data_IF_106092123101
#
_entry.id   IF_106092123101
#
_cell.length_a   1.000
_cell.length_b   1.000
_cell.length_c   1.000
_cell.angle_alpha   90.00
_cell.angle_beta   90.00
_cell.angle_gamma   90.00
#
_symmetry.space_group_name_H-M   'P 1'
#
loop_
_entity.id
_entity.type
_entity.pdbx_description
1 polymer ?
#
# COMPACT_ATOMS: atom_id res chain seq x y z
N UNK A 1 51.22 12.39 17.91
CA UNK A 1 50.45 13.54 17.00
C UNK A 1 50.86 12.79 15.75
N UNK A 2 49.85 12.55 14.84
CA UNK A 2 48.23 13.01 14.96
C UNK A 2 47.59 11.57 14.30
N UNK A 3 46.59 11.70 14.09
CA UNK A 3 45.24 11.14 13.59
C UNK A 3 45.51 11.30 12.05
N UNK A 4 44.86 10.29 11.00
CA UNK A 4 44.27 10.64 10.10
C UNK A 4 43.32 9.58 9.34
N UNK A 5 42.35 9.77 9.46
CA UNK A 5 41.08 8.92 9.26
C UNK A 5 40.75 8.46 7.93
N UNK A 6 39.86 7.73 7.09
CA UNK A 6 38.99 7.09 6.56
C UNK A 6 38.79 8.28 5.82
N UNK A 7 38.43 8.36 4.26
CA UNK A 7 37.80 9.43 3.39
C UNK A 7 36.34 8.73 3.39
N UNK A 8 35.67 9.45 3.84
CA UNK A 8 34.35 9.13 3.82
C UNK A 8 33.38 9.46 2.40
N UNK A 9 33.43 8.22 1.60
CA UNK A 9 31.94 8.63 0.49
C UNK A 9 31.34 9.01 0.01
N UNK A 10 31.51 10.57 0.07
CA UNK A 10 30.22 11.62 0.27
C UNK A 10 30.49 11.53 -1.61
N UNK A 11 28.88 11.61 -1.69
CA UNK A 11 28.37 11.81 -2.97
C UNK A 11 28.40 10.78 -4.37
N UNK A 12 27.44 10.05 -4.15
CA UNK A 12 26.79 9.17 -5.65
C UNK A 12 25.57 10.31 -5.68
N UNK A 13 25.21 11.07 -6.39
CA UNK A 13 24.18 11.79 -6.75
C UNK A 13 23.66 10.37 -7.32
N UNK A 14 22.27 10.28 -7.10
CA UNK A 14 21.06 10.08 -7.51
C UNK A 14 20.72 10.42 -9.06
N UNK A 15 21.51 10.24 -9.87
CA UNK A 15 20.60 10.34 -11.22
C UNK A 15 19.33 9.85 -11.47
N UNK A 16 18.59 10.12 -11.56
CA UNK A 16 17.23 10.06 -11.92
C UNK A 16 17.25 8.22 -12.91
N UNK A 17 17.07 7.50 -11.67
CA UNK A 17 16.75 6.56 -11.97
C UNK A 17 15.56 6.47 -12.61
N UNK A 18 16.03 5.60 -14.17
CA UNK A 18 15.52 5.68 -15.72
C UNK A 18 14.37 4.44 -15.03
N UNK A 19 13.11 4.37 -14.67
CA UNK A 19 12.20 3.12 -14.65
C UNK A 19 12.97 2.04 -15.47
N UNK A 20 13.52 1.00 -15.30
CA UNK A 20 14.19 -0.01 -15.99
C UNK A 20 13.09 -0.46 -16.48
N UNK A 21 13.40 -0.25 -17.63
CA UNK A 21 11.72 -1.12 -18.72
C UNK A 21 11.69 -2.57 -19.08
N UNK A 22 10.49 -2.87 -18.00
CA UNK A 22 9.94 -4.32 -19.23
C UNK A 22 10.60 -5.25 -19.62
N UNK A 23 11.92 -5.63 -18.95
CA UNK A 23 12.04 -6.86 -19.20
C UNK A 23 11.56 -7.92 -18.66
N UNK A 24 11.58 -8.97 -19.68
CA UNK A 24 10.51 -10.40 -19.09
C UNK A 24 11.85 -11.19 -18.66
N UNK A 25 11.30 -12.11 -17.90
CA UNK A 25 11.96 -12.55 -17.27
C UNK A 25 11.47 -14.88 -16.86
N UNK A 26 12.05 -15.73 -17.92
CA UNK A 26 11.22 -16.80 -18.53
C UNK A 26 12.33 -17.72 -17.25
N UNK A 27 11.42 -18.61 -15.92
CA UNK A 27 12.03 -19.33 -15.18
C UNK A 27 11.14 -20.43 -15.07
N UNK A 28 11.65 -21.85 -15.24
CA UNK A 28 10.59 -23.14 -14.50
C UNK A 28 9.48 -23.15 -15.80
N UNK A 29 9.69 -22.68 -17.07
CA UNK A 29 8.24 -22.84 -18.01
C UNK A 29 7.52 -21.58 -17.84
N UNK A 30 7.84 -20.89 -16.53
CA UNK A 30 6.56 -19.40 -16.37
C UNK A 30 7.61 -18.17 -17.17
N UNK A 31 7.05 -17.02 -17.74
CA UNK A 31 7.63 -15.72 -17.67
C UNK A 31 6.95 -14.64 -16.55
N UNK A 32 7.47 -13.96 -16.02
CA UNK A 32 7.37 -13.29 -15.19
C UNK A 32 8.15 -11.39 -15.61
N UNK A 33 7.58 -10.61 -14.63
CA UNK A 33 8.10 -9.30 -14.62
C UNK A 33 8.28 -9.03 -13.68
N UNK A 34 10.22 -9.39 -13.57
CA UNK A 34 10.89 -9.37 -12.08
C UNK A 34 11.45 -7.82 -11.85
N UNK A 35 10.86 -6.83 -12.36
CA UNK A 35 10.82 -5.52 -12.48
C UNK A 35 10.00 -3.98 -12.20
N UNK A 36 9.05 -4.88 -11.43
CA UNK A 36 8.06 -3.83 -11.03
C UNK A 36 8.12 -3.09 -9.19
N UNK A 37 9.66 -2.90 -8.54
CA UNK A 37 9.78 -1.87 -8.14
C UNK A 37 10.30 -1.14 -8.74
N UNK A 38 9.76 0.43 -7.72
CA UNK A 38 10.22 1.46 -8.34
C UNK A 38 10.93 1.54 -6.60
N UNK A 39 12.58 1.99 -6.78
CA UNK A 39 13.17 2.86 -5.83
C UNK A 39 12.61 3.82 -5.04
N UNK A 40 12.86 4.34 -3.91
CA UNK A 40 12.25 5.21 -3.02
C UNK A 40 13.23 6.62 -2.30
N UNK A 41 13.11 7.38 -2.84
CA UNK A 41 14.13 8.36 -2.08
C UNK A 41 13.54 8.76 -0.74
N UNK A 42 14.02 8.00 0.04
CA UNK A 42 13.76 7.48 2.00
C UNK A 42 15.24 7.82 2.50
N UNK A 43 15.44 8.39 3.25
CA UNK A 43 16.38 8.24 4.22
C UNK A 43 16.69 7.05 4.87
N UNK A 44 18.14 6.89 4.97
CA UNK A 44 17.76 5.38 5.76
C UNK A 44 17.15 5.15 7.03
N UNK A 45 17.01 4.17 7.59
CA UNK A 45 16.23 4.56 9.10
C UNK A 45 17.04 3.46 9.78
N UNK A 46 17.11 4.91 11.12
CA UNK A 46 18.40 4.12 12.30
C UNK A 46 17.86 2.79 13.12
N UNK A 47 19.08 1.92 12.87
CA UNK A 47 18.51 1.02 14.44
C UNK A 47 17.84 1.35 15.58
N UNK A 48 18.68 2.42 16.17
CA UNK A 48 17.87 3.41 17.35
C UNK A 48 17.08 3.56 17.74
N UNK A 49 15.97 3.84 16.21
CA UNK A 49 14.88 4.41 16.24
C UNK A 49 13.68 2.61 15.74
N UNK A 50 14.35 1.96 15.82
CA UNK A 50 13.29 0.40 15.54
C UNK A 50 13.42 0.01 16.96
N UNK A 51 14.63 0.05 17.84
CA UNK A 51 15.05 -1.25 18.98
C UNK A 51 13.91 -0.29 20.32
N UNK A 52 12.53 -0.35 20.40
CA UNK A 52 12.13 -0.39 21.33
C UNK A 52 11.48 -1.48 22.04
N UNK A 53 11.47 -2.24 23.22
CA UNK A 53 11.05 -2.70 24.54
C UNK A 53 10.65 -4.25 23.77
N UNK A 54 11.59 -5.19 25.12
CA UNK A 54 10.68 -6.32 25.35
C UNK A 54 11.10 -7.78 25.48
N UNK A 55 11.96 -8.19 25.01
CA UNK A 55 11.92 -9.48 25.46
C UNK A 55 14.05 -9.74 26.33
N UNK A 56 13.96 -9.65 27.60
CA UNK A 56 14.99 -10.50 28.05
C UNK A 56 15.30 -12.07 27.35
N UNK A 57 16.11 -12.06 26.65
CA UNK A 57 16.83 -12.66 25.68
C UNK A 57 16.98 -12.96 24.34
N UNK A 58 16.64 -11.67 23.77
CA UNK A 58 16.57 -11.29 22.63
C UNK A 58 15.72 -12.25 21.63
N UNK A 59 15.37 -12.13 20.14
CA UNK A 59 14.85 -13.14 19.28
C UNK A 59 15.10 -14.50 19.03
N UNK A 60 14.30 -15.45 19.64
CA UNK A 60 14.47 -16.95 19.64
C UNK A 60 15.68 -17.48 18.34
N UNK A 61 16.26 -18.36 18.35
CA UNK A 61 16.84 -18.93 17.19
C UNK A 61 15.79 -19.29 15.68
N UNK A 62 14.65 -19.45 15.86
CA UNK A 62 13.99 -19.11 14.55
C UNK A 62 12.46 -19.18 14.76
N UNK A 63 11.87 -18.51 13.58
CA UNK A 63 10.88 -18.26 13.45
C UNK A 63 10.18 -18.88 12.18
N UNK A 64 8.75 -19.22 12.07
CA UNK A 64 8.30 -19.24 10.64
C UNK A 64 6.64 -18.97 10.77
N UNK A 65 6.40 -18.26 10.34
CA UNK A 65 5.45 -17.13 10.22
C UNK A 65 4.16 -17.81 8.93
N UNK A 66 4.57 -18.96 8.40
CA UNK A 66 3.79 -19.29 7.32
C UNK A 66 2.76 -20.12 7.83
N UNK A 67 2.35 -20.41 8.89
CA UNK A 67 0.81 -20.89 9.39
C UNK A 67 -0.43 -19.67 9.44
N UNK A 68 -0.22 -18.58 9.15
CA UNK A 68 -0.81 -17.66 9.26
C UNK A 68 -1.15 -17.08 7.79
N UNK A 69 0.01 -17.65 6.74
CA UNK A 69 0.14 -17.14 5.45
C UNK A 69 -1.22 -17.42 4.04
N UNK A 70 -1.61 -17.05 3.29
CA UNK A 70 -2.60 -17.13 2.47
C UNK A 70 -1.61 -18.55 1.51
N UNK A 71 -2.45 -18.82 0.57
CA UNK A 71 -2.28 -19.12 -0.58
C UNK A 71 -0.84 -18.54 -1.34
N UNK A 72 0.09 -19.14 -2.29
CA UNK A 72 1.11 -17.98 -2.88
C UNK A 72 0.29 -17.87 -3.97
N UNK A 73 0.56 -16.14 -4.34
CA UNK A 73 0.10 -15.58 -5.25
C UNK A 73 0.68 -15.66 -6.78
N UNK A 74 0.32 -15.30 -8.07
CA UNK A 74 0.90 -15.43 -9.21
C UNK A 74 0.92 -14.35 -10.18
N UNK A 75 1.88 -13.62 -9.87
CA UNK A 75 1.84 -11.85 -10.54
C UNK A 75 1.76 -12.14 -12.43
N UNK A 76 2.26 -13.48 -12.55
CA UNK A 76 2.33 -13.48 -14.00
C UNK A 76 3.11 -12.38 -14.67
N UNK A 77 2.66 -11.84 -15.58
CA UNK A 77 3.63 -10.92 -16.74
C UNK A 77 3.46 -9.53 -15.97
N UNK A 78 2.56 -9.34 -15.04
CA UNK A 78 2.68 -7.98 -14.70
C UNK A 78 3.68 -6.84 -13.64
N UNK A 79 3.75 -6.13 -13.54
CA UNK A 79 4.44 -5.53 -12.76
C UNK A 79 3.96 -5.08 -11.33
N UNK A 80 3.22 -6.21 -10.77
CA UNK A 80 2.93 -5.67 -9.29
C UNK A 80 2.88 -6.15 -8.29
N UNK A 81 4.83 -6.85 -7.98
CA UNK A 81 5.27 -7.52 -7.19
C UNK A 81 4.67 -6.86 -6.00
N UNK A 82 5.17 -5.41 -5.64
CA UNK A 82 4.84 -4.89 -4.65
C UNK A 82 3.51 -5.04 -4.16
N UNK A 83 2.46 -5.27 -4.52
CA UNK A 83 1.21 -5.06 -4.45
C UNK A 83 0.99 -6.41 -4.19
N UNK A 84 1.60 -7.61 -4.40
CA UNK A 84 1.34 -8.64 -4.20
C UNK A 84 2.43 -9.19 -2.79
N UNK A 85 3.03 -8.29 -2.25
CA UNK A 85 4.15 -8.63 -1.09
C UNK A 85 2.83 -7.76 -0.37
N UNK A 86 2.49 -7.09 -0.10
CA UNK A 86 1.74 -5.91 0.67
C UNK A 86 0.30 -6.87 1.17
N UNK A 87 -0.24 -7.54 -0.12
CA UNK A 87 -1.67 -8.14 -0.68
C UNK A 87 -1.44 -9.72 0.91
N UNK A 88 -0.13 -10.13 0.60
CA UNK A 88 0.27 -11.02 1.66
C UNK A 88 0.32 -10.38 2.73
N UNK A 89 0.97 -9.38 3.05
CA UNK A 89 0.49 -9.24 4.38
C UNK A 89 -0.75 -8.35 5.31
N UNK A 90 -1.67 -8.03 4.19
CA UNK A 90 -2.96 -7.78 4.27
C UNK A 90 -3.68 -9.05 5.36
N UNK A 91 -3.83 -9.95 4.21
CA UNK A 91 -3.88 -11.51 4.31
C UNK A 91 -3.70 -12.31 5.82
N UNK A 92 -2.18 -11.62 5.66
CA UNK A 92 -1.59 -12.29 7.15
C UNK A 92 -2.48 -11.90 8.39
N UNK A 93 -2.47 -10.51 8.63
CA UNK A 93 -3.59 -10.05 9.69
C UNK A 93 -4.48 -10.74 9.40
N UNK A 94 -5.32 -10.32 8.50
CA UNK A 94 -6.85 -11.14 8.91
C UNK A 94 -6.76 -12.75 8.93
N UNK A 95 -6.23 -13.20 8.67
CA UNK A 95 -6.26 -15.17 8.87
C UNK A 95 -5.24 -15.20 10.27
N UNK A 96 -4.64 -14.54 10.46
CA UNK A 96 -4.43 -14.35 12.10
C UNK A 96 -5.60 -14.15 13.05
N UNK A 97 -6.10 -13.14 13.44
CA UNK A 97 -7.06 -12.95 14.02
C UNK A 97 -8.48 -13.63 13.55
N UNK A 98 -8.78 -14.12 12.24
CA UNK A 98 -9.78 -14.95 12.13
C UNK A 98 -9.19 -16.01 12.74
N UNK A 99 -8.38 -17.24 12.86
CA UNK A 99 -7.74 -17.69 13.42
C UNK A 99 -7.99 -17.81 15.17
N UNK A 100 -8.52 -16.66 15.15
CA UNK A 100 -8.03 -16.56 17.03
C UNK A 100 -10.07 -16.35 17.64
N UNK A 101 -10.51 -15.92 16.11
CA UNK A 101 -12.03 -15.34 16.49
C UNK A 101 -13.34 -16.26 16.15
N UNK A 102 -12.75 -17.03 14.93
CA UNK A 102 -13.14 -17.72 14.37
C UNK A 102 -13.67 -17.45 12.73
N UNK A 103 -13.41 -16.08 12.63
CA UNK A 103 -13.99 -15.29 11.12
C UNK A 103 -13.70 -15.83 9.76
N UNK A 104 -14.08 -15.48 8.90
CA UNK A 104 -13.21 -16.05 7.31
C UNK A 104 -12.27 -15.21 7.04
N UNK A 105 -11.43 -16.28 5.98
CA UNK A 105 -10.68 -15.93 5.73
C UNK A 105 -10.62 -15.61 4.06
N UNK A 106 -10.02 -14.21 3.76
CA UNK A 106 -10.44 -13.70 2.55
C UNK A 106 -8.92 -12.91 1.67
N UNK A 107 -9.27 -13.36 0.30
CA UNK A 107 -8.20 -12.35 -0.55
C UNK A 107 -8.25 -11.04 -0.78
N UNK A 108 -7.52 -10.18 -0.82
CA UNK A 108 -7.63 -8.75 -1.03
C UNK A 108 -7.63 -8.44 -2.47
N UNK A 109 -7.75 -7.12 -2.89
CA UNK A 109 -7.77 -6.82 -4.54
C UNK A 109 -6.13 -6.97 -4.68
N UNK A 110 -5.36 -7.24 -5.79
CA UNK A 110 -3.57 -6.82 -5.70
C UNK A 110 -3.86 -6.18 -6.80
N UNK A 111 -4.89 -5.93 -7.38
CA UNK A 111 -4.59 -4.94 -8.27
C UNK A 111 -5.13 -3.59 -7.95
N UNK A 112 -6.11 -3.87 -6.85
CA UNK A 112 -6.58 -2.12 -6.50
C UNK A 112 -5.31 -1.84 -6.09
N UNK A 113 -4.92 -2.23 -5.23
CA UNK A 113 -3.58 -2.06 -4.10
C UNK A 113 -2.67 -1.27 -5.60
N UNK A 114 -2.42 -2.11 -6.11
CA UNK A 114 -1.41 -1.61 -7.26
C UNK A 114 -2.19 -0.45 -8.24
N UNK A 115 -3.01 -0.11 -7.96
CA UNK A 115 -3.95 0.94 -9.05
C UNK A 115 -3.26 1.91 -8.06
N UNK A 116 -3.69 1.70 -6.99
CA UNK A 116 -3.97 2.86 -5.99
C UNK A 116 -2.35 3.88 -5.53
N UNK A 117 -1.55 2.24 -5.44
CA UNK A 117 -0.16 2.93 -5.56
C UNK A 117 0.52 3.67 -6.48
N UNK A 118 0.58 3.08 -7.34
CA UNK A 118 0.81 3.72 -8.87
C UNK A 118 0.31 5.31 -9.08
N UNK A 119 -0.96 5.21 -8.51
CA UNK A 119 -1.32 7.21 -8.53
C UNK A 119 -0.61 8.12 -7.29
N UNK A 120 -0.87 7.25 -6.66
CA UNK A 120 0.18 8.03 -5.47
C UNK A 120 1.71 8.06 -5.88
N UNK A 121 2.41 7.52 -6.70
CA UNK A 121 3.69 7.32 -7.34
C UNK A 121 3.03 8.36 -8.46
N UNK A 122 2.81 8.67 -9.09
CA UNK A 122 2.63 9.50 -10.31
C UNK A 122 2.60 10.65 -9.56
N UNK A 123 1.64 11.07 -8.44
CA UNK A 123 1.96 12.72 -7.45
C UNK A 123 3.00 12.77 -7.13
N UNK A 124 3.55 11.79 -6.43
CA UNK A 124 4.87 11.94 -6.07
C UNK A 124 6.03 12.55 -6.93
N UNK A 125 5.67 11.89 -8.30
CA UNK A 125 6.82 11.75 -9.22
C UNK A 125 6.60 13.19 -10.35
N UNK A 126 5.36 13.97 -10.03
CA UNK A 126 4.84 15.08 -10.65
C UNK A 126 4.41 14.44 -11.92
N UNK A 127 4.03 13.37 -12.19
CA UNK A 127 3.08 12.98 -13.42
C UNK A 127 2.02 13.22 -13.47
N UNK A 128 1.27 12.64 -14.51
CA UNK A 128 -0.65 13.12 -14.75
C UNK A 128 -0.94 12.38 -14.11
N UNK A 129 -1.52 12.96 -12.78
CA UNK A 129 -2.64 12.20 -12.54
C UNK A 129 -3.90 11.88 -12.72
N UNK A 130 -4.43 12.28 -14.21
CA UNK A 130 -5.82 12.45 -14.59
C UNK A 130 -5.71 11.09 -15.68
N UNK A 131 -4.68 10.78 -15.91
CA UNK A 131 -4.45 9.65 -16.79
C UNK A 131 -3.92 8.09 -16.03
N UNK A 132 -4.74 6.88 -16.32
CA UNK A 132 -4.68 6.21 -15.66
C UNK A 132 -3.27 5.33 -15.81
N UNK A 133 -2.80 4.99 -14.64
CA UNK A 133 -1.14 4.38 -14.45
C UNK A 133 -0.80 3.79 -15.18
N UNK A 134 0.65 3.56 -16.00
CA UNK A 134 0.92 2.64 -17.33
C UNK A 134 1.61 1.19 -15.93
N UNK A 135 1.75 0.11 -16.72
CA UNK A 135 2.15 -1.23 -15.58
C UNK A 135 3.71 -0.87 -15.54
N UNK A 136 4.37 -0.12 -14.94
CA UNK A 136 5.35 0.33 -14.62
C UNK A 136 6.21 -0.10 -13.16
N UNK A 137 5.07 -0.84 -12.33
CA UNK A 137 5.63 -0.64 -10.96
C UNK A 137 5.35 0.57 -10.05
N UNK A 138 5.48 -0.09 -8.99
CA UNK A 138 5.32 1.26 -7.66
C UNK A 138 6.41 1.05 -6.72
N UNK A 139 6.76 1.98 -5.72
CA UNK A 139 7.25 2.01 -4.80
C UNK A 139 6.36 1.01 -3.36
N UNK A 140 7.20 0.99 -2.15
CA UNK A 140 6.54 0.74 -1.22
C UNK A 140 5.85 1.19 -0.30
N UNK A 141 6.51 2.17 0.24
CA UNK A 141 5.98 3.30 0.80
C UNK A 141 4.81 4.37 0.47
N UNK A 142 4.67 4.56 -1.23
CA UNK A 142 3.90 5.09 -2.11
C UNK A 142 2.61 3.93 -1.92
N UNK A 143 2.62 2.74 -2.16
CA UNK A 143 1.65 1.69 -1.60
C UNK A 143 1.02 1.88 -0.49
N UNK A 144 2.13 2.24 0.67
CA UNK A 144 1.68 2.16 2.35
C UNK A 144 0.85 3.61 2.14
N UNK A 145 1.66 4.54 1.35
CA UNK A 145 0.53 5.80 2.48
C UNK A 145 -0.61 5.80 1.39
N UNK A 146 -0.54 5.14 0.32
CA UNK A 146 -2.01 5.18 -0.34
C UNK A 146 -2.93 4.53 0.40
N UNK A 147 -2.69 3.04 0.58
CA UNK A 147 -3.39 2.06 1.74
C UNK A 147 -3.84 2.86 2.94
N UNK A 148 -3.24 3.59 3.47
CA UNK A 148 -3.31 4.51 4.73
C UNK A 148 -4.43 5.30 4.37
N UNK A 149 -4.24 6.07 3.13
CA UNK A 149 -5.89 6.71 3.10
C UNK A 149 -6.99 5.83 2.57
N UNK A 150 -6.67 5.06 1.34
CA UNK A 150 -7.48 4.47 0.70
C UNK A 150 -7.88 3.05 1.19
N UNK A 151 -7.05 2.38 1.52
CA UNK A 151 -7.48 1.21 2.01
C UNK A 151 -7.24 0.11 1.12
N UNK A 152 -7.86 -1.03 0.72
CA UNK A 152 -7.84 -1.79 -0.35
C UNK A 152 -9.17 -2.52 0.01
N UNK A 153 -9.57 -3.09 -1.58
CA UNK A 153 -10.95 -3.73 -1.56
C UNK A 153 -10.60 -4.90 -1.38
N UNK A 154 -11.41 -6.10 -1.37
CA UNK A 154 -11.33 -7.71 -1.48
C UNK A 154 -11.54 -8.01 -2.61
N UNK A 155 -10.29 -9.08 -3.08
CA UNK A 155 -10.23 -9.46 -5.16
C UNK A 155 -12.03 -10.07 -4.91
N UNK A 156 -12.59 -10.35 -4.86
CA UNK A 156 -14.02 -10.68 -5.08
C UNK A 156 -14.50 -9.11 -5.88
N UNK A 157 -14.14 -8.33 -5.56
CA UNK A 157 -14.41 -6.85 -5.84
C UNK A 157 -13.95 -6.30 -7.09
N UNK A 158 -12.16 -6.71 -7.11
CA UNK A 158 -11.78 -6.53 -7.96
C UNK A 158 -10.49 -7.11 -8.35
N UNK A 159 -10.90 -8.44 -9.13
CA UNK A 159 -10.07 -9.65 -9.31
C UNK A 159 -8.75 -9.82 -9.95
N UNK A 160 -7.76 -10.18 -9.99
CA UNK A 160 -7.00 -10.03 -10.72
C UNK A 160 -6.95 -10.67 -12.49
N UNK A 161 -7.06 -9.89 -12.99
CA UNK A 161 -6.76 -10.27 -14.34
C UNK A 161 -5.55 -9.06 -15.45
N UNK A 162 -4.97 -9.62 -15.92
CA UNK A 162 -3.84 -9.60 -16.62
C UNK A 162 -4.30 -8.00 -17.61
N UNK A 163 -5.72 -8.38 -18.47
CA UNK A 163 -5.89 -7.00 -19.81
C UNK A 163 -6.67 -6.04 -18.85
N UNK A 164 -6.49 -6.04 -17.08
CA UNK A 164 -7.33 -4.44 -15.93
C UNK A 164 -6.10 -4.13 -15.56
N UNK A 165 -5.01 -4.44 -16.22
CA UNK A 165 -3.88 -3.58 -14.75
C UNK A 165 -4.00 -2.39 -14.73
N UNK A 166 -4.25 -1.99 -16.10
CA UNK A 166 -4.33 -0.20 -16.05
C UNK A 166 -5.16 0.74 -16.22
N UNK A 167 -6.80 -0.95 -16.00
CA UNK A 167 -7.74 -0.30 -15.58
C UNK A 167 -7.92 0.96 -14.55
N UNK A 168 -8.68 1.32 -14.15
CA UNK A 168 -9.48 2.29 -13.02
C UNK A 168 -10.77 1.43 -12.80
N UNK A 169 -10.33 0.98 -10.99
CA UNK A 169 -11.89 0.63 -10.51
C UNK A 169 -12.66 0.79 -10.48
N UNK A 170 -13.99 0.07 -10.19
CA UNK A 170 -14.96 1.17 -10.51
C UNK A 170 -15.24 1.78 -8.85
N UNK A 171 -16.22 2.69 -8.64
CA UNK A 171 -16.03 3.31 -7.79
C UNK A 171 -16.49 2.56 -6.30
N UNK A 172 -17.38 2.16 -6.20
CA UNK A 172 -18.06 0.86 -5.41
C UNK A 172 -16.73 0.46 -4.76
N UNK A 173 -15.35 0.07 -5.66
CA UNK A 173 -14.37 -0.59 -4.71
C UNK A 173 -13.43 -0.14 -4.07
N UNK A 174 -13.76 1.70 -4.04
CA UNK A 174 -13.04 2.95 -3.70
C UNK A 174 -14.10 2.50 -2.04
N UNK A 175 -15.22 2.59 -2.16
CA UNK A 175 -15.97 3.12 -1.06
C UNK A 175 -15.90 1.77 -0.09
N UNK A 176 -15.67 0.26 -0.58
CA UNK A 176 -15.62 -0.81 -0.10
C UNK A 176 -13.99 -1.13 0.81
N UNK A 177 -13.22 -0.62 -0.26
CA UNK A 177 -12.03 -0.77 0.22
C UNK A 177 -11.51 0.73 1.73
N UNK A 178 -12.31 1.53 1.69
CA UNK A 178 -12.16 2.35 3.80
C UNK A 178 -12.23 2.15 4.39
N UNK A 179 -13.11 0.31 4.55
CA UNK A 179 -12.89 -0.39 5.41
C UNK A 179 -11.60 -1.57 6.27
N UNK A 180 -10.80 -1.67 5.07
CA UNK A 180 -9.38 -1.98 5.26
C UNK A 180 -8.42 -1.18 4.99
N UNK A 181 -8.03 -0.05 5.66
CA UNK A 181 -7.05 0.58 5.93
C UNK A 181 -5.96 0.19 6.22
N UNK A 182 -4.43 0.28 6.10
CA UNK A 182 -3.44 0.34 7.17
C UNK A 182 -3.36 1.43 8.46
N UNK A 183 -3.61 0.96 9.17
CA UNK A 183 -3.45 1.82 10.86
C UNK A 183 -2.58 1.97 11.32
N UNK A 184 -1.36 1.09 10.98
CA UNK A 184 -0.04 0.63 11.32
C UNK A 184 0.62 0.61 10.76
N UNK A 185 1.87 0.99 10.31
CA UNK A 185 2.89 0.25 9.44
C UNK A 185 4.54 1.26 10.06
N UNK A 186 4.81 0.59 9.52
CA UNK A 186 7.23 1.27 10.23
C UNK A 186 8.17 0.55 9.57
N UNK A 187 8.60 1.36 9.45
CA UNK A 187 9.33 1.01 8.22
C UNK A 187 10.64 0.53 9.23
N UNK A 188 11.51 -0.55 7.87
CA UNK A 188 12.57 -1.08 9.18
C UNK A 188 13.43 -1.15 8.19
N UNK A 189 15.12 -1.00 9.50
CA UNK A 189 16.46 -0.75 8.82
C UNK A 189 17.05 -2.38 8.26
N UNK A 190 17.89 -1.90 6.97
CA UNK A 190 18.49 -3.06 6.30
C UNK A 190 19.53 -3.40 7.25
N UNK A 191 19.20 -4.03 8.79
CA UNK A 191 20.11 -4.97 9.76
C UNK A 191 19.41 -6.24 10.07
N UNK A 192 20.29 -6.95 10.46
CA UNK A 192 19.88 -7.97 10.34
C UNK A 192 19.26 -8.37 11.84
N UNK A 193 19.58 -7.78 12.91
CA UNK A 193 18.94 -8.03 14.13
C UNK A 193 17.59 -7.05 13.83
N UNK A 194 17.60 -5.93 13.66
CA UNK A 194 16.28 -5.05 13.48
C UNK A 194 15.29 -6.03 12.85
N UNK A 195 15.28 -6.78 11.56
CA UNK A 195 14.77 -7.52 10.72
C UNK A 195 14.24 -9.08 11.65
N UNK A 196 15.11 -9.18 12.87
CA UNK A 196 15.08 -10.60 13.65
C UNK A 196 13.74 -10.58 14.41
N UNK A 197 14.08 -9.07 14.83
CA UNK A 197 13.46 -8.61 15.78
C UNK A 197 12.21 -8.48 15.61
N UNK A 198 11.34 -7.37 14.57
CA UNK A 198 10.29 -7.80 13.61
C UNK A 198 10.03 -8.90 13.39
N UNK A 199 10.28 -9.95 13.14
CA UNK A 199 9.88 -11.43 12.76
C UNK A 199 9.67 -11.70 14.05
N UNK A 200 10.32 -11.82 14.93
CA UNK A 200 10.03 -12.83 16.58
C UNK A 200 9.02 -11.72 17.42
N UNK A 201 8.33 -10.82 16.36
CA UNK A 201 7.22 -10.10 17.04
C UNK A 201 6.20 -10.34 16.13
N UNK A 202 6.05 -11.01 15.81
CA UNK A 202 4.70 -11.71 14.75
C UNK A 202 4.68 -10.81 13.61
N UNK A 203 5.63 -9.76 12.82
CA UNK A 203 5.43 -8.78 12.00
C UNK A 203 6.22 -9.03 10.70
N UNK A 204 5.57 -9.87 9.67
CA UNK A 204 6.25 -9.94 8.50
C UNK A 204 6.71 -9.03 8.03
N UNK A 205 7.66 -9.00 6.68
CA UNK A 205 8.41 -7.53 6.40
C UNK A 205 7.85 -7.10 4.94
N UNK A 206 7.26 -6.51 4.14
CA UNK A 206 7.49 -6.44 2.87
C UNK A 206 8.96 -5.45 2.59
N UNK A 207 9.52 -6.19 1.49
CA UNK A 207 11.05 -5.55 1.34
C UNK A 207 11.40 -5.84 0.06
N UNK A 208 12.14 -4.84 -0.61
CA UNK A 208 12.70 -4.65 -1.95
C UNK A 208 14.12 -5.58 -2.00
N UNK A 209 14.45 -6.25 -3.13
CA UNK A 209 15.64 -6.82 -3.22
C UNK A 209 16.01 -6.52 -5.08
N UNK A 210 17.28 -6.36 -4.89
CA UNK A 210 18.21 -6.58 -6.11
C UNK A 210 17.84 -8.17 -6.35
N UNK A 211 17.63 -8.55 -7.63
CA UNK A 211 17.85 -9.83 -7.89
C UNK A 211 18.90 -9.80 -8.67
N UNK A 212 19.52 -11.38 -8.53
CA UNK A 212 20.50 -11.50 -9.24
C UNK A 212 20.36 -13.10 -10.31
N UNK A 213 21.04 -13.53 -11.12
CA UNK A 213 20.61 -14.47 -11.94
C UNK A 213 20.21 -15.67 -10.78
N UNK A 214 20.95 -16.05 -10.06
CA UNK A 214 21.14 -16.88 -8.86
C UNK A 214 19.60 -17.35 -8.28
N UNK A 215 18.90 -16.08 -7.70
CA UNK A 215 17.20 -15.71 -7.71
C UNK A 215 16.26 -16.41 -8.32
N UNK A 216 16.62 -16.82 -10.10
CA UNK A 216 15.88 -17.35 -11.07
C UNK A 216 15.95 -18.62 -10.91
N UNK A 217 16.39 -19.81 -10.28
CA UNK A 217 17.33 -20.87 -10.39
C UNK A 217 17.73 -21.23 -9.00
N UNK A 218 16.69 -21.42 -8.38
CA UNK A 218 16.98 -21.88 -6.60
C UNK A 218 17.33 -23.08 -6.83
N UNK A 219 18.27 -23.47 -5.74
CA UNK A 219 18.81 -24.81 -5.45
C UNK A 219 17.69 -25.85 -4.95
N UNK A 220 17.82 -27.05 -5.30
CA UNK A 220 16.54 -27.88 -4.49
C UNK A 220 16.50 -27.85 -3.07
N UNK A 221 15.16 -27.82 -2.88
CA UNK A 221 15.06 -27.14 -1.68
C UNK A 221 14.68 -25.95 -1.30
N UNK A 222 14.86 -25.07 -2.53
CA UNK A 222 14.44 -23.63 -2.28
C UNK A 222 15.43 -22.60 -1.98
N UNK A 223 16.74 -22.82 -1.89
CA UNK A 223 17.70 -22.45 -1.42
C UNK A 223 18.12 -21.43 -2.48
N UNK A 224 18.42 -20.19 -2.39
CA UNK A 224 19.16 -18.99 -2.74
C UNK A 224 20.36 -19.05 -2.22
N UNK A 225 21.48 -19.44 -2.84
CA UNK A 225 22.98 -18.60 -2.86
C UNK A 225 23.44 -17.43 -2.87
N UNK A 226 24.22 -16.82 -2.18
CA UNK A 226 24.63 -15.73 -1.61
C UNK A 226 25.41 -15.24 -3.41
N UNK A 227 25.11 -14.04 -3.76
CA UNK A 227 25.21 -13.61 -4.97
C UNK A 227 26.71 -13.29 -5.05
N UNK A 228 27.87 -13.62 -5.72
CA UNK A 228 28.88 -12.85 -5.66
C UNK A 228 29.15 -11.29 -6.45
N UNK A 229 29.40 -10.59 -5.48
CA UNK A 229 29.31 -9.04 -5.73
C UNK A 229 30.12 -8.97 -7.18
N UNK A 230 31.53 -9.78 -7.17
CA UNK A 230 32.39 -9.61 -8.32
C UNK A 230 31.94 -10.12 -9.59
N UNK A 231 30.70 -11.12 -9.78
CA UNK A 231 30.49 -11.85 -10.90
C UNK A 231 29.64 -10.91 -11.96
N UNK A 232 30.19 -10.30 -12.78
CA UNK A 232 29.20 -9.92 -13.78
C UNK A 232 28.12 -10.26 -14.16
N UNK A 233 27.79 -11.14 -13.87
CA UNK A 233 26.10 -11.53 -13.85
C UNK A 233 25.22 -11.42 -12.67
N UNK A 234 25.91 -11.16 -11.81
CA UNK A 234 25.83 -10.74 -10.52
C UNK A 234 24.87 -8.99 -11.25
N UNK A 235 25.53 -8.66 -12.20
CA UNK A 235 24.92 -7.19 -12.69
C UNK A 235 23.83 -7.69 -13.91
N UNK A 236 23.12 -8.52 -13.67
CA UNK A 236 21.56 -8.56 -14.43
C UNK A 236 20.91 -8.32 -13.09
N UNK A 237 20.53 -6.78 -13.51
CA UNK A 237 19.89 -6.14 -12.34
C UNK A 237 18.31 -6.43 -12.53
N UNK A 238 17.76 -6.97 -11.37
CA UNK A 238 15.92 -6.68 -11.03
C UNK A 238 15.40 -6.20 -10.07
N UNK A 239 14.52 -5.44 -9.59
CA UNK A 239 13.99 -4.96 -8.58
C UNK A 239 12.74 -6.03 -7.89
N UNK A 240 12.82 -6.22 -7.22
CA UNK A 240 11.80 -7.05 -6.98
C UNK A 240 11.25 -6.84 -5.39
N UNK A 241 9.71 -6.90 -4.99
CA UNK A 241 9.28 -7.04 -3.99
C UNK A 241 8.58 -7.83 -3.30
N UNK A 242 9.15 -8.62 -1.98
CA UNK A 242 8.76 -9.61 -1.66
C UNK A 242 8.08 -9.78 0.15
N UNK A 243 7.71 -10.65 0.34
CA UNK A 243 7.43 -10.82 1.85
C UNK A 243 8.31 -11.65 2.84
N UNK A 244 9.21 -11.22 3.85
CA UNK A 244 10.12 -12.03 4.52
C UNK A 244 8.96 -12.14 5.33
N UNK A 245 8.94 -14.12 6.18
CA UNK A 245 8.03 -14.25 7.14
C UNK A 245 8.60 -15.44 7.96
N UNK A 246 9.85 -15.35 8.28
CA UNK A 246 10.41 -15.93 8.98
C UNK A 246 12.13 -15.95 9.02
N UNK A 247 12.52 -16.85 9.99
CA UNK A 247 13.96 -16.68 10.12
C UNK A 247 14.33 -18.23 10.38
N UNK A 248 15.91 -18.54 10.02
CA UNK A 248 16.57 -19.85 10.97
C UNK A 248 17.78 -19.72 10.82
N UNK A 249 18.42 -19.11 12.58
CA UNK A 249 19.62 -18.47 13.01
C UNK A 249 20.84 -19.88 12.61
N UNK A 250 20.02 -21.31 12.86
CA UNK A 250 21.16 -21.96 12.31
C UNK A 250 21.75 -22.46 10.84
N UNK A 251 20.32 -21.99 10.17
CA UNK A 251 20.93 -22.45 8.65
C UNK A 251 21.46 -20.62 7.91
N UNK A 252 21.42 -19.90 9.16
CA UNK A 252 21.43 -18.08 8.67
C UNK A 252 20.93 -18.10 7.28
N UNK A 253 19.45 -18.70 7.24
CA UNK A 253 18.38 -17.80 6.35
C UNK A 253 17.28 -17.24 6.49
N UNK A 254 16.41 -16.40 5.76
CA UNK A 254 15.56 -15.49 6.18
C UNK A 254 14.55 -16.75 5.13
N UNK A 255 12.91 -16.83 5.71
CA UNK A 255 12.03 -17.19 5.00
C UNK A 255 11.35 -16.51 4.18
N UNK A 256 11.62 -16.56 2.75
CA UNK A 256 11.20 -15.44 1.49
C UNK A 256 9.47 -16.05 1.49
N UNK A 257 8.54 -15.65 1.10
CA UNK A 257 7.50 -15.77 0.07
C UNK A 257 7.09 -14.83 -0.73
N UNK A 258 7.12 -15.51 -1.84
CA UNK A 258 7.62 -14.57 -3.38
C UNK A 258 5.92 -14.94 -4.32
N UNK A 259 5.59 -14.32 -5.03
CA UNK A 259 4.76 -14.05 -5.50
C UNK A 259 4.99 -14.42 -7.39
N UNK A 260 5.16 -15.76 -7.57
CA UNK A 260 5.37 -16.24 -8.63
C UNK A 260 4.65 -17.74 -8.79
N UNK A 261 3.91 -18.32 -8.10
CA UNK A 261 3.34 -19.31 -7.90
C UNK A 261 4.03 -20.30 -7.17
N UNK A 262 2.91 -21.37 -7.04
CA UNK A 262 3.58 -22.70 -6.19
C UNK A 262 4.42 -23.24 -6.62
N UNK A 263 4.79 -23.36 -8.16
CA UNK A 263 5.23 -24.39 -8.62
C UNK A 263 7.08 -23.76 -8.79
N UNK A 264 6.91 -22.59 -7.82
CA UNK A 264 8.61 -21.86 -7.91
C UNK A 264 9.39 -22.30 -6.84
N UNK A 265 10.30 -22.62 -6.60
CA UNK A 265 11.13 -23.13 -5.59
C UNK A 265 10.54 -24.03 -4.78
N UNK A 266 10.25 -23.91 -3.70
CA UNK A 266 9.83 -24.65 -2.50
C UNK A 266 8.43 -24.20 -2.23
N UNK A 267 7.62 -24.70 -3.13
CA UNK A 267 6.21 -24.25 -2.68
C UNK A 267 5.90 -22.67 -2.90
N UNK A 268 6.38 -22.04 -4.04
CA UNK A 268 6.33 -20.53 -3.98
C UNK A 268 7.31 -19.75 -2.63
N UNK A 269 8.22 -20.49 -1.84
CA UNK A 269 8.92 -20.11 -0.93
C UNK A 269 10.34 -20.36 -1.32
N UNK A 270 11.52 -18.87 -1.07
CA UNK A 270 12.52 -19.43 -0.71
C UNK A 270 13.28 -19.11 0.47
N UNK A 271 14.73 -19.93 0.60
CA UNK A 271 15.34 -19.83 1.89
C UNK A 271 16.43 -18.78 1.32
N UNK A 272 16.87 -17.85 1.72
CA UNK A 272 17.69 -16.62 1.25
C UNK A 272 18.63 -16.30 2.65
N UNK A 273 19.78 -16.35 2.35
CA UNK A 273 20.90 -16.05 3.64
C UNK A 273 21.10 -14.62 3.63
N UNK A 274 21.45 -14.17 4.82
CA UNK A 274 21.50 -13.36 5.57
C UNK A 274 22.05 -12.17 4.76
N UNK A 275 23.32 -12.34 4.50
CA UNK A 275 24.32 -11.84 3.99
C UNK A 275 24.22 -11.32 2.50
N UNK A 276 22.79 -11.66 1.95
CA UNK A 276 22.67 -11.17 1.08
C UNK A 276 21.45 -10.49 1.43
N UNK A 277 20.27 -10.83 2.34
CA UNK A 277 19.14 -9.91 1.96
C UNK A 277 19.76 -8.27 3.64
N UNK A 278 20.53 -8.54 4.46
CA UNK A 278 20.75 -7.71 4.98
C UNK A 278 21.85 -7.05 4.66
N UNK A 279 22.47 -6.96 3.49
CA UNK A 279 23.42 -6.41 2.97
C UNK A 279 22.72 -5.22 1.60
N UNK A 280 23.02 -3.99 2.49
CA UNK A 280 22.92 -2.71 1.76
C UNK A 280 22.99 -2.28 0.28
N UNK A 281 24.23 -2.97 -0.39
CA UNK A 281 24.13 -2.75 -1.49
C UNK A 281 23.14 -3.89 -3.02
N UNK A 282 22.45 -4.58 -2.36
CA UNK A 282 21.23 -5.54 -2.31
C UNK A 282 19.81 -4.99 -1.93
N UNK A 283 20.55 -4.82 -0.73
CA UNK A 283 18.96 -3.97 -0.38
C UNK A 283 18.80 -2.61 0.13
N UNK A 284 18.37 -2.24 -0.91
CA UNK A 284 18.19 0.06 -0.86
C UNK A 284 16.72 0.49 -0.63
N UNK A 285 15.74 -0.72 -1.32
CA UNK A 285 14.97 -0.66 -1.98
C UNK A 285 13.56 0.70 -0.67
N UNK A 286 13.55 -0.15 0.49
CA UNK A 286 12.66 0.09 1.76
C UNK A 286 12.09 -1.01 2.10
N UNK A 287 12.05 -0.99 3.15
CA UNK A 287 11.10 -2.56 4.12
C UNK A 287 10.63 -1.79 5.65
N UNK A 288 9.10 -2.14 5.11
CA UNK A 288 8.44 -1.90 6.02
C UNK A 288 7.67 -3.27 6.53
N UNK A 289 7.00 -3.07 8.11
CA UNK A 289 6.33 -4.00 8.75
C UNK A 289 4.61 -3.60 8.43
N UNK A 290 3.62 -4.24 8.00
CA UNK A 290 2.37 -3.53 8.49
C UNK A 290 1.81 -4.38 9.52
N UNK A 291 1.43 -3.73 10.44
CA UNK A 291 1.14 -4.48 12.20
C UNK A 291 -0.82 -4.29 12.76
N UNK A 292 -1.35 -3.37 11.74
CA UNK A 292 -2.85 -3.16 12.02
C UNK A 292 -3.20 -2.47 10.58
N UNK A 293 -4.60 -3.02 10.60
CA UNK A 293 -5.30 -2.45 10.17
C UNK A 293 -6.80 -1.77 10.49
N UNK A 294 -7.69 -0.94 9.68
CA UNK A 294 -8.67 -0.48 10.57
C UNK A 294 -9.41 -1.31 11.06
N UNK A 295 -10.17 -2.46 10.01
CA UNK A 295 -10.56 -3.45 10.39
C UNK A 295 -9.72 -4.74 9.79
N UNK A 296 -9.65 -6.25 10.31
CA UNK A 296 -9.46 -7.18 10.52
C UNK A 296 -10.20 -8.58 9.80
N UNK A 297 -11.56 -8.40 10.20
CA UNK A 297 -12.79 -8.88 9.79
C UNK A 297 -13.23 -8.90 8.58
N UNK A 298 -12.34 -9.99 7.36
CA UNK A 298 -13.25 -9.95 6.45
C UNK A 298 -14.33 -10.61 6.12
N UNK A 299 -14.79 -11.07 6.98
CA UNK A 299 -16.41 -11.71 6.56
C UNK A 299 -17.16 -10.65 5.84
N UNK A 300 -17.62 -11.37 5.40
CA UNK A 300 -18.77 -10.44 4.38
C UNK A 300 -20.25 -10.52 5.35
N UNK A 301 -20.56 -8.43 5.67
CA UNK A 301 -21.80 -8.39 6.15
C UNK A 301 -23.00 -9.06 6.08
N UNK A 302 -23.56 -9.50 6.89
CA UNK A 302 -24.89 -10.17 7.29
C UNK A 302 -25.63 -9.30 5.77
N UNK A 303 -26.27 -10.18 4.91
CA UNK A 303 -27.20 -9.43 3.87
C UNK A 303 -28.95 -9.05 4.68
N UNK A 304 -28.72 -8.25 5.31
CA UNK A 304 -30.04 -7.97 6.35
C UNK A 304 -30.85 -7.15 5.58
N UNK A 305 -30.96 -7.40 4.31
CA UNK A 305 -32.29 -6.74 3.31
C UNK A 305 -31.89 -5.25 3.34
N UNK A 306 -31.49 -4.58 4.01
CA UNK A 306 -31.79 -3.04 4.44
C UNK A 306 -30.39 -2.38 3.63
N UNK A 307 -29.85 -3.05 2.56
CA UNK A 307 -29.46 -2.48 0.70
C UNK A 307 -30.33 -1.72 0.65
N UNK A 308 -30.50 -0.40 0.81
CA UNK A 308 -31.46 0.63 -0.04
C UNK A 308 -31.62 0.10 -1.38
N UNK A 309 -32.55 -0.60 -1.55
CA UNK A 309 -33.02 -1.02 -3.10
C UNK A 309 -33.51 -0.12 -3.29
N UNK A 310 -33.36 0.59 -4.65
CA UNK A 310 -33.59 1.58 -5.29
C UNK A 310 -34.59 0.74 -6.36
N UNK A 311 -36.00 0.27 -5.79
CA UNK A 311 -36.79 -0.22 -6.17
C UNK A 311 -37.84 0.13 -7.49
N UNK A 312 -37.52 -0.04 -8.84
CA UNK A 312 -37.85 0.01 -10.65
C UNK A 312 -39.57 -0.32 -10.14
N UNK A 313 -40.52 -0.31 -9.45
CA UNK A 313 -41.38 -0.96 -9.92
C UNK A 313 -42.42 0.21 -8.80
N UNK A 314 -43.17 1.10 -9.26
CA UNK A 314 -44.30 1.94 -8.76
C UNK A 314 -44.81 2.60 -9.77
N UNK A 315 -45.61 1.90 -10.85
CA UNK A 315 -47.08 2.89 -11.58
C UNK A 315 -47.38 3.83 -10.93
N UNK A 316 -47.45 5.09 -12.01
CA UNK A 316 -48.43 5.48 -12.13
C UNK A 316 -49.15 6.68 -10.84
N UNK A 317 -48.06 8.05 -11.06
CA UNK A 317 -48.91 9.17 -10.93
C UNK A 317 -47.73 9.87 -11.47
N UNK A 318 -47.64 10.87 -13.04
CA UNK A 318 -46.94 11.73 -12.75
C UNK A 318 -47.68 13.16 -13.18
N UNK A 319 -46.33 13.96 -11.90
CA UNK A 319 -46.82 15.46 -12.37
C UNK A 319 -45.36 16.02 -11.98
N UNK A 320 -44.64 16.06 -12.88
CA UNK A 320 -43.05 17.29 -12.97
C UNK A 320 -42.14 16.74 -12.12
N UNK A 321 -41.10 15.93 -13.07
CA UNK A 321 -40.01 16.28 -13.08
C UNK A 321 -39.56 17.06 -14.62
N UNK A 322 -39.17 17.90 -14.66
CA UNK A 322 -38.75 18.68 -15.92
C UNK A 322 -37.03 18.42 -16.38
N UNK A 323 -37.32 17.00 -17.33
CA UNK A 323 -35.86 16.90 -18.46
C UNK A 323 -35.06 17.37 -18.37
N UNK A 324 -33.67 16.67 -17.79
CA UNK A 324 -32.27 16.79 -18.55
C UNK A 324 -31.84 15.57 -19.32
N UNK A 325 -32.57 15.61 -20.46
CA UNK A 325 -31.91 15.28 -21.86
C UNK A 325 -30.08 15.92 -22.20
N UNK A 326 -29.32 15.33 -21.78
CA UNK A 326 -28.23 15.93 -22.13
C UNK A 326 -27.86 15.58 -23.63
N UNK A 327 -27.57 16.50 -24.22
CA UNK A 327 -27.10 15.75 -26.14
C UNK A 327 -25.70 15.54 -26.46
N UNK A 328 -25.88 14.13 -26.87
CA UNK A 328 -24.43 13.44 -27.90
C UNK A 328 -23.61 14.56 -28.29
N UNK A 329 -22.57 15.50 -28.19
CA UNK A 329 -22.07 16.35 -29.48
C UNK A 329 -20.87 15.16 -30.05
N UNK A 330 -20.35 15.55 -31.12
CA UNK A 330 -19.81 14.36 -32.14
C UNK A 330 -18.14 13.99 -31.81
N UNK A 331 -17.77 12.76 -32.00
CA UNK A 331 -16.14 12.56 -32.20
C UNK A 331 -15.19 14.13 -32.72
N UNK A 332 -14.68 14.27 -32.24
CA UNK A 332 -13.29 14.86 -33.19
C UNK A 332 -12.42 15.72 -32.32
N UNK A 333 -11.03 15.85 -31.55
CA UNK A 333 -10.03 16.22 -31.37
C UNK A 333 -9.79 17.59 -31.09
N UNK A 334 -9.22 17.33 -30.17
CA UNK A 334 -8.73 19.22 -29.01
C UNK A 334 -9.41 19.72 -28.55
N UNK A 335 -8.51 19.02 -27.13
CA UNK A 335 -9.00 19.32 -25.96
C UNK A 335 -7.18 20.69 -25.11
N UNK A 336 -7.47 21.28 -25.76
CA UNK A 336 -6.52 22.49 -24.99
C UNK A 336 -6.87 22.54 -23.53
N UNK A 337 -6.54 22.44 -22.56
CA UNK A 337 -7.11 22.75 -21.24
C UNK A 337 -6.09 23.99 -21.09
N UNK A 338 -6.79 24.79 -20.66
CA UNK A 338 -6.27 26.35 -19.85
C UNK A 338 -5.13 26.39 -19.30
N UNK A 339 -4.65 27.51 -18.78
CA UNK A 339 -3.25 27.24 -17.92
C UNK A 339 -3.48 28.40 -16.37
N UNK A 340 -4.31 28.57 -16.10
CA UNK A 340 -5.28 28.99 -14.99
C UNK A 340 -6.86 28.28 -14.02
N UNK A 341 -6.34 27.17 -13.66
CA UNK A 341 -7.11 26.19 -12.41
C UNK A 341 -6.08 26.13 -11.26
N UNK A 342 -6.18 27.31 -10.33
CA UNK A 342 -5.84 27.20 -9.17
C UNK A 342 -6.96 26.69 -8.41
N UNK A 343 -6.36 25.54 -7.76
CA UNK A 343 -7.47 24.45 -6.89
C UNK A 343 -8.39 25.54 -5.87
N UNK A 344 -9.62 25.72 -6.37
CA UNK A 344 -11.16 26.47 -6.07
C UNK A 344 -11.18 25.70 -4.80
N UNK A 345 -10.33 25.98 -4.12
CA UNK A 345 -10.13 25.60 -2.17
C UNK A 345 -11.67 25.82 -1.31
N UNK A 346 -12.76 26.59 -2.44
CA UNK A 346 -13.69 26.95 -1.56
C UNK A 346 -15.17 25.46 -2.34
N UNK A 347 -14.51 25.20 -3.60
CA UNK A 347 -15.61 23.78 -4.05
C UNK A 347 -15.34 22.55 -3.52
N UNK A 348 -14.04 22.19 -3.04
CA UNK A 348 -13.36 21.37 -2.29
C UNK A 348 -13.74 21.10 -0.87
N UNK A 349 -13.81 22.77 -0.03
CA UNK A 349 -14.45 23.00 1.08
C UNK A 349 -15.70 22.85 1.06
N UNK A 350 -16.64 23.17 0.18
CA UNK A 350 -17.73 22.88 -0.55
C UNK A 350 -18.52 21.68 -0.37
N UNK A 351 -17.46 20.65 -0.90
CA UNK A 351 -18.17 19.31 -1.38
C UNK A 351 -17.73 18.88 0.07
N UNK A 352 -16.44 18.89 0.99
CA UNK A 352 -16.82 17.88 2.22
C UNK A 352 -17.65 18.49 2.99
N UNK A 353 -17.73 19.85 3.16
CA UNK A 353 -18.90 20.03 4.09
C UNK A 353 -20.31 19.76 4.26
N UNK A 354 -20.50 19.52 2.90
CA UNK A 354 -21.81 19.15 2.45
C UNK A 354 -22.14 17.47 2.79
N UNK A 355 -20.84 16.84 2.30
CA UNK A 355 -20.70 15.42 2.76
C UNK A 355 -20.93 14.98 4.53
N UNK A 356 -20.52 16.11 5.55
CA UNK A 356 -20.66 15.72 6.41
C UNK A 356 -21.67 16.42 7.14
N UNK A 357 -22.20 17.06 6.90
CA UNK A 357 -23.60 18.03 7.40
C UNK A 357 -24.47 16.24 7.18
N UNK A 358 -24.48 15.50 7.88
CA UNK A 358 -25.48 14.52 7.74
C UNK A 358 -26.77 14.22 8.43
N UNK A 359 -27.16 15.53 8.95
CA UNK A 359 -28.53 16.17 9.68
C UNK A 359 -29.07 16.90 8.73
N UNK A 360 -28.23 17.37 7.35
CA UNK A 360 -29.05 18.45 6.68
C UNK A 360 -29.24 20.53 7.17
N UNK A 361 -28.17 20.52 8.34
CA UNK A 361 -28.70 21.37 9.24
C UNK A 361 -28.09 22.64 8.43
N UNK A 362 -27.19 22.34 7.75
CA UNK A 362 -26.29 23.51 7.11
C UNK A 362 -25.08 24.02 8.16
N UNK A 363 -24.67 23.38 9.12
CA UNK A 363 -23.65 23.39 10.27
C UNK A 363 -23.02 22.21 10.39
N UNK A 364 -22.02 22.22 10.70
CA UNK A 364 -20.82 20.94 11.32
C UNK A 364 -20.71 20.68 12.63
N UNK A 365 -21.74 19.96 13.82
CA UNK A 365 -21.67 19.95 14.78
C UNK A 365 -20.29 19.20 15.13
N UNK A 366 -19.87 19.37 16.43
CA UNK A 366 -19.10 18.29 17.06
C UNK A 366 -18.36 16.89 16.67
N UNK A 367 -19.63 16.22 16.85
CA UNK A 367 -19.50 14.77 15.88
C UNK A 367 -18.82 14.77 14.34
N UNK A 368 -20.41 15.95 13.82
CA UNK A 368 -19.84 15.45 12.02
C UNK A 368 -18.49 16.09 11.74
N UNK A 369 -17.90 17.52 12.59
CA UNK A 369 -16.75 18.12 12.35
C UNK A 369 -15.25 17.45 13.09
N UNK A 370 -15.85 16.08 13.94
CA UNK A 370 -14.28 15.56 14.20
C UNK A 370 -14.43 13.99 13.15
N UNK A 371 -15.40 13.97 12.76
CA UNK A 371 -15.71 12.89 11.36
C UNK A 371 -14.94 13.19 10.51
N UNK A 372 -14.87 14.61 10.11
CA UNK A 372 -14.74 15.09 9.06
C UNK A 372 -13.17 15.45 8.91
N UNK A 373 -12.46 15.85 10.11
CA UNK A 373 -10.82 16.08 10.74
C UNK A 373 -10.66 14.59 10.56
N UNK A 374 -11.29 13.89 11.49
CA UNK A 374 -10.58 12.20 10.70
C UNK A 374 -10.49 11.58 9.48
N UNK A 375 -11.80 11.74 8.93
CA UNK A 375 -11.83 11.58 7.39
C UNK A 375 -10.72 12.08 6.44
N UNK A 376 -10.44 13.48 6.73
CA UNK A 376 -9.03 13.90 6.22
C UNK A 376 -7.85 13.87 6.56
N UNK A 377 -7.39 13.01 7.73
CA UNK A 377 -6.26 12.38 8.08
C UNK A 377 -5.17 13.65 9.30
N UNK A 378 -6.63 14.45 10.02
CA UNK A 378 -6.23 15.42 11.07
C UNK A 378 -7.35 14.70 12.48
N UNK A 379 -6.06 14.23 12.93
CA UNK A 379 -5.87 13.24 14.60
C UNK A 379 -6.19 14.76 15.51
N UNK A 380 -7.32 15.30 16.04
CA UNK A 380 -7.40 16.17 17.31
C UNK A 380 -8.19 15.06 18.68
N UNK A 381 -7.47 15.66 19.94
CA UNK A 381 -8.12 15.62 20.36
C UNK A 381 -9.25 15.95 20.78
N UNK A 382 -10.69 15.41 22.17
CA UNK A 382 -11.99 16.34 21.84
C UNK A 382 -11.11 17.63 22.52
N UNK A 383 -10.82 17.55 23.39
CA UNK A 383 -10.54 18.94 24.21
C UNK A 383 -10.05 20.12 23.05
N UNK A 384 -8.88 19.64 22.63
CA UNK A 384 -8.36 20.90 21.19
C UNK A 384 -9.61 20.86 20.31
N UNK A 385 -10.16 19.88 19.76
CA UNK A 385 -11.62 20.14 18.68
C UNK A 385 -12.33 21.14 19.52
N UNK A 386 -12.68 20.79 21.01
CA UNK A 386 -13.73 21.81 21.21
C UNK A 386 -13.47 23.07 21.37
N UNK A 387 -12.28 23.45 21.32
CA UNK A 387 -11.30 24.73 21.47
C UNK A 387 -11.52 25.04 20.07
N UNK A 388 -11.03 24.31 19.03
CA UNK A 388 -11.30 24.55 17.83
C UNK A 388 -12.48 25.00 17.20
N UNK A 389 -13.69 24.28 17.72
CA UNK A 389 -15.31 25.01 17.44
C UNK A 389 -15.57 26.47 18.30
N UNK A 390 -14.73 26.29 19.43
CA UNK A 390 -15.07 27.89 20.50
C UNK A 390 -14.16 28.84 19.40
N UNK A 391 -12.77 28.71 18.85
CA UNK A 391 -12.32 29.79 18.36
C UNK A 391 -12.93 30.19 17.05
N UNK A 392 -13.44 29.35 16.09
CA UNK A 392 -13.96 29.24 14.99
C UNK A 392 -15.33 29.61 14.79
N UNK A 393 -15.88 29.92 16.12
CA UNK A 393 -17.56 29.99 16.16
C UNK A 393 -17.37 31.66 16.60
N UNK A 394 -17.95 32.25 15.26
CA UNK A 394 -18.28 34.19 15.27
C UNK A 394 -19.96 34.51 15.43
N UNK A 395 -20.76 33.69 15.00
CA UNK A 395 -21.96 33.79 15.03
C UNK A 395 -22.77 33.58 16.74
N UNK A 396 -21.82 32.52 16.96
CA UNK A 396 -22.72 32.16 18.56
C UNK A 396 -23.83 30.66 18.55
N UNK A 397 -23.68 30.21 17.40
CA UNK A 397 -24.93 28.81 17.49
C UNK A 397 -24.14 27.66 17.30
N UNK A 398 -24.76 26.73 17.43
CA UNK A 398 -24.66 25.51 18.05
C UNK A 398 -23.91 25.21 16.44
N UNK A 399 -22.75 24.24 16.06
CA UNK A 399 -22.06 24.05 15.01
C UNK A 399 -21.33 24.88 14.15
N UNK A 400 -20.79 24.42 13.16
CA UNK A 400 -20.08 25.34 12.82
C UNK A 400 -20.70 25.81 11.00
N UNK A 401 -20.81 27.09 11.01
CA UNK A 401 -21.24 27.15 9.64
C UNK A 401 -20.27 26.88 8.43
N UNK A 402 -20.57 27.11 6.89
CA UNK A 402 -19.91 26.43 6.02
C UNK A 402 -18.56 28.09 5.84
N UNK A 403 -19.22 29.34 6.11
CA UNK A 403 -17.89 30.11 6.10
C UNK A 403 -17.15 29.80 7.27
N UNK A 404 -17.53 29.50 8.30
CA UNK A 404 -16.26 29.69 9.75
C UNK A 404 -15.63 28.14 9.51
N UNK A 405 -16.36 27.07 8.72
CA UNK A 405 -15.80 26.08 8.35
C UNK A 405 -14.51 26.51 7.55
N UNK A 406 -14.84 26.74 5.94
CA UNK A 406 -14.24 27.00 4.97
C UNK A 406 -12.81 28.66 5.61
N UNK A 407 -13.05 28.97 6.64
CA UNK A 407 -12.00 30.22 7.51
C UNK A 407 -11.10 29.25 8.19
N UNK A 408 -11.40 27.73 8.26
CA UNK A 408 -10.44 26.97 8.98
C UNK A 408 -9.74 26.18 7.95
N UNK A 409 -10.01 25.94 6.94
CA UNK A 409 -9.44 25.09 5.34
C UNK A 409 -8.67 26.31 5.31
N UNK A 410 -8.54 27.22 5.18
CA UNK A 410 -7.22 28.48 4.66
C UNK A 410 -6.68 28.23 6.18
#
# INVERSE_FOLDING_TARGET
>A
MGNTCCPAVAGQELRMVRRLGSKKVSAGGKTFSPYGMVPEKTAPVKCSSFSKAGSEGGPGEKVDLRQYMTAIEDQSQSNSCCANAIAGAYEYLNKRDAMKHGDTIADISRLFIYYVGRKKDQQEFGENTKVAPSDEGMTIGGAITALQVKGACMAADWPFDLERVNDTPDLACFDKAMRYKISNATQVPCDLDCMREALALGSPIVFGLKLTAQFFCPLPGGLIPTPDPSDPQSAEHGLHAMLLVGYNDRQQVFIVRNSWGESWADRGYAYVPYDYIANPEFNFLGMYTITGLTETDFTPDADDGQDFSYDSRGDGNAADITDYEEPVPPSNKDDSFDADDALDLDCEARRVFNKFDLNGSGTLDFQELHLALMMNGKFMTPFDLQKLIADADRDGKPGLSFEEFLSLCK
#
